data_IF_966223461592
#
_entry.id   IF_966223461592
#
_cell.length_a   1.000
_cell.length_b   1.000
_cell.length_c   1.000
_cell.angle_alpha   90.00
_cell.angle_beta   90.00
_cell.angle_gamma   90.00
#
_symmetry.space_group_name_H-M   'P 1'
#
loop_
_entity.id
_entity.type
_entity.pdbx_description
1 polymer ?
#
# COMPACT_ATOMS: atom_id res chain seq x y z
N UNK A 1 20.32 15.98 -2.42
CA UNK A 1 20.92 15.77 -1.11
C UNK A 1 20.90 13.92 -1.53
N UNK A 2 21.58 13.08 -0.53
CA UNK A 2 21.78 11.83 -0.86
C UNK A 2 21.06 11.02 0.34
N UNK A 3 20.42 9.67 0.17
CA UNK A 3 19.48 8.74 0.78
C UNK A 3 19.80 8.76 2.47
N UNK A 4 21.17 8.83 2.75
CA UNK A 4 21.98 8.56 4.36
C UNK A 4 21.72 9.94 4.86
N UNK A 5 21.51 11.26 3.89
CA UNK A 5 21.36 12.40 5.00
C UNK A 5 19.24 12.33 4.78
N UNK A 6 18.82 12.10 3.94
CA UNK A 6 17.43 11.97 3.97
C UNK A 6 17.13 11.17 5.33
N UNK A 7 17.54 9.94 5.20
CA UNK A 7 16.99 9.24 6.30
C UNK A 7 17.68 9.93 7.78
N UNK A 8 18.76 10.23 8.16
CA UNK A 8 19.41 11.03 9.40
C UNK A 8 18.06 11.75 9.76
N UNK A 9 17.66 12.75 8.62
CA UNK A 9 16.58 13.72 9.30
C UNK A 9 15.22 13.06 9.51
N UNK A 10 14.95 12.05 8.57
CA UNK A 10 13.76 11.74 9.01
C UNK A 10 14.01 10.41 10.08
N UNK A 11 15.19 9.95 10.64
CA UNK A 11 15.17 9.43 12.11
C UNK A 11 15.13 10.33 12.99
N UNK A 12 15.54 11.94 12.73
CA UNK A 12 15.59 12.38 13.99
C UNK A 12 14.04 13.24 14.21
N UNK A 13 13.21 13.22 13.32
CA UNK A 13 11.77 13.21 13.40
C UNK A 13 10.93 12.43 14.67
N UNK A 14 11.58 11.40 14.35
CA UNK A 14 10.88 9.85 15.34
C UNK A 14 11.23 9.82 16.07
N UNK A 15 12.95 10.76 16.64
CA UNK A 15 13.61 10.39 18.06
C UNK A 15 12.78 12.15 18.99
N UNK A 16 12.09 12.98 18.17
CA UNK A 16 11.21 13.81 18.40
C UNK A 16 10.54 13.56 18.96
N UNK A 17 9.54 12.65 18.23
CA UNK A 17 8.03 11.92 18.66
C UNK A 17 8.43 11.20 20.08
N UNK A 18 9.80 10.44 19.77
CA UNK A 18 9.70 9.34 21.30
C UNK A 18 9.86 10.22 22.36
N UNK A 19 10.35 11.37 22.21
CA UNK A 19 10.79 12.53 23.35
C UNK A 19 9.13 13.07 23.73
N UNK A 20 8.06 12.70 23.02
CA UNK A 20 6.99 13.78 23.16
C UNK A 20 6.74 15.07 22.95
N UNK A 21 7.57 15.40 21.83
CA UNK A 21 8.02 16.75 21.25
C UNK A 21 7.13 16.86 20.07
N UNK A 22 5.42 16.64 20.17
CA UNK A 22 4.92 16.77 18.47
C UNK A 22 4.93 17.64 17.62
N UNK A 23 4.91 19.09 18.62
CA UNK A 23 4.86 20.28 17.77
C UNK A 23 6.12 20.21 17.36
N UNK A 24 7.40 20.32 17.99
CA UNK A 24 8.49 20.75 17.53
C UNK A 24 9.54 19.37 16.18
N UNK A 25 8.78 18.02 16.23
CA UNK A 25 8.55 17.09 15.02
C UNK A 25 8.25 17.66 14.32
N UNK A 26 7.13 17.93 14.38
CA UNK A 26 6.17 17.97 12.95
C UNK A 26 6.64 19.70 12.30
N UNK A 27 7.06 20.87 13.00
CA UNK A 27 7.64 21.90 12.44
C UNK A 27 8.47 21.41 11.45
N UNK A 28 9.84 20.67 12.44
CA UNK A 28 10.95 20.27 11.75
C UNK A 28 10.91 19.76 10.73
N UNK A 29 9.86 18.76 10.68
CA UNK A 29 9.62 17.81 9.71
C UNK A 29 9.01 18.76 8.09
N UNK A 30 8.62 19.06 8.56
CA UNK A 30 7.84 20.36 7.31
C UNK A 30 8.88 21.15 6.84
N UNK A 31 9.83 21.94 7.94
CA UNK A 31 10.90 22.41 7.23
C UNK A 31 11.93 21.58 6.74
N UNK A 32 12.07 20.60 6.92
CA UNK A 32 12.74 19.84 6.16
C UNK A 32 12.21 19.47 4.69
N UNK A 33 11.05 18.88 4.53
CA UNK A 33 10.54 18.78 3.55
C UNK A 33 10.20 19.40 2.31
N UNK A 34 10.06 20.52 3.18
CA UNK A 34 10.14 22.56 2.20
C UNK A 34 11.55 22.04 1.56
N UNK A 35 12.37 22.04 2.37
CA UNK A 35 13.97 22.26 1.76
C UNK A 35 14.37 21.51 0.86
N UNK A 36 13.71 20.12 0.81
CA UNK A 36 14.00 18.80 -0.07
C UNK A 36 13.45 18.78 -1.42
N UNK A 37 11.82 19.51 -1.43
CA UNK A 37 11.50 20.13 -2.33
C UNK A 37 12.31 20.87 -3.43
N UNK A 38 12.78 22.09 -2.69
CA UNK A 38 12.84 23.64 -3.07
C UNK A 38 14.68 23.34 -4.03
N UNK A 39 15.43 22.30 -3.18
CA UNK A 39 16.86 22.05 -3.30
C UNK A 39 17.23 20.63 -3.56
N UNK A 40 16.84 20.12 -3.86
CA UNK A 40 17.19 18.72 -4.38
C UNK A 40 16.60 18.32 -5.69
N UNK A 41 17.18 18.04 -6.64
CA UNK A 41 17.12 17.99 -8.29
C UNK A 41 15.58 16.55 -7.91
N UNK A 42 15.00 17.06 -9.34
CA UNK A 42 14.08 15.69 -9.47
C UNK A 42 14.62 14.10 -9.26
N UNK A 43 15.81 14.14 -10.52
CA UNK A 43 16.39 13.11 -9.97
C UNK A 43 16.95 12.45 -9.12
N UNK A 44 17.47 13.29 -8.20
CA UNK A 44 18.16 12.76 -6.92
C UNK A 44 17.21 12.33 -5.77
N UNK A 45 15.98 13.41 -5.96
CA UNK A 45 14.39 13.10 -5.15
C UNK A 45 14.19 11.54 -5.58
N UNK A 46 13.97 11.43 -6.46
CA UNK A 46 13.03 9.84 -7.12
C UNK A 46 14.31 9.12 -6.58
N UNK A 47 15.61 9.42 -6.81
CA UNK A 47 16.25 7.89 -6.39
C UNK A 47 16.55 7.66 -4.41
N UNK A 48 16.28 8.68 -3.61
CA UNK A 48 15.78 8.99 -2.31
C UNK A 48 14.58 8.10 -2.10
N UNK A 49 13.25 8.63 -2.62
CA UNK A 49 12.23 8.48 -2.52
C UNK A 49 12.10 6.74 -2.62
N UNK A 50 12.62 5.89 -3.70
CA UNK A 50 12.73 5.05 -4.14
C UNK A 50 13.40 3.70 -3.08
N UNK A 51 14.59 4.26 -2.69
CA UNK A 51 14.78 3.76 -1.89
C UNK A 51 14.55 3.56 -0.52
N UNK A 52 13.88 4.94 0.14
CA UNK A 52 13.07 4.96 1.26
C UNK A 52 11.83 4.43 1.10
N UNK A 53 11.09 3.75 0.53
CA UNK A 53 10.17 3.17 -0.11
C UNK A 53 10.48 1.94 -0.32
N UNK A 54 11.33 1.22 -1.21
CA UNK A 54 11.99 -0.21 -0.77
C UNK A 54 12.29 -0.47 0.71
N UNK A 55 12.86 0.15 1.64
CA UNK A 55 13.42 0.13 2.84
C UNK A 55 12.19 -0.05 3.78
N UNK A 56 10.98 1.02 3.59
CA UNK A 56 9.72 1.32 4.42
C UNK A 56 9.04 0.07 4.28
N UNK A 57 8.84 -0.24 2.98
CA UNK A 57 7.69 -1.24 2.12
C UNK A 57 8.06 -2.71 2.09
N UNK A 58 9.38 -2.92 1.84
CA UNK A 58 9.63 -4.20 1.24
C UNK A 58 10.49 -4.86 2.15
N UNK A 59 11.61 -3.77 3.35
CA UNK A 59 12.23 -4.31 3.91
C UNK A 59 11.76 -4.30 5.43
N UNK A 60 10.94 -4.09 5.78
CA UNK A 60 10.09 -3.31 6.64
C UNK A 60 11.06 -2.27 7.71
N UNK A 61 11.70 -1.97 7.95
CA UNK A 61 12.82 -0.80 8.18
C UNK A 61 11.85 -0.19 8.83
N UNK A 62 12.50 1.03 9.58
CA UNK A 62 12.34 1.80 10.61
C UNK A 62 10.98 1.41 11.73
N UNK A 63 10.89 2.42 13.12
CA UNK A 63 10.21 1.74 14.24
C UNK A 63 8.68 2.05 13.91
N UNK A 64 8.19 1.57 13.55
CA UNK A 64 6.32 1.17 13.59
C UNK A 64 6.28 -0.10 13.73
N UNK A 65 6.64 -1.61 14.07
CA UNK A 65 6.45 -2.71 14.39
C UNK A 65 5.46 -2.97 15.44
N UNK A 66 5.57 -2.16 16.30
CA UNK A 66 4.17 -2.03 17.40
C UNK A 66 3.15 -1.17 17.66
N UNK A 67 2.86 -0.46 16.23
CA UNK A 67 1.99 0.71 16.18
C UNK A 67 0.76 0.21 15.18
N UNK A 68 -0.43 -0.08 15.66
CA UNK A 68 -1.44 -0.55 15.21
C UNK A 68 -1.91 -0.41 13.59
N UNK A 69 -0.88 1.00 13.03
CA UNK A 69 -1.12 1.36 12.19
C UNK A 69 0.14 1.93 11.69
N UNK A 70 0.68 1.58 10.78
CA UNK A 70 2.25 2.18 9.96
C UNK A 70 2.08 3.29 9.44
N UNK A 71 1.32 4.48 9.77
CA UNK A 71 1.39 6.11 9.36
C UNK A 71 2.59 6.46 9.61
N UNK A 72 2.61 6.75 8.12
CA UNK A 72 3.82 8.01 7.73
C UNK A 72 3.34 9.50 8.13
N UNK A 73 3.82 10.21 8.49
CA UNK A 73 3.74 11.21 8.77
C UNK A 73 3.38 12.45 7.24
N UNK A 74 2.58 13.27 7.16
CA UNK A 74 1.75 13.62 6.67
C UNK A 74 2.62 14.74 5.40
N UNK A 75 3.58 15.20 5.52
CA UNK A 75 4.66 15.55 4.98
C UNK A 75 5.42 14.75 4.61
N UNK A 76 5.74 13.28 4.93
CA UNK A 76 6.22 12.18 4.22
C UNK A 76 5.26 11.78 3.13
N UNK A 77 4.36 11.63 3.26
CA UNK A 77 3.04 11.35 2.50
C UNK A 77 3.05 12.23 0.97
N UNK A 78 3.22 13.19 1.74
CA UNK A 78 2.97 14.54 0.68
C UNK A 78 4.21 14.26 -0.74
N UNK A 79 5.59 14.20 -0.05
CA UNK A 79 5.96 13.46 -0.85
C UNK A 79 6.08 12.47 -1.86
N UNK A 80 5.89 11.66 -1.09
CA UNK A 80 5.46 10.02 -1.86
C UNK A 80 4.22 10.17 -2.71
N UNK A 81 3.28 11.00 -2.51
CA UNK A 81 2.31 11.17 -3.07
C UNK A 81 2.96 11.67 -4.68
N UNK A 82 3.60 12.52 -4.29
CA UNK A 82 3.52 13.56 -5.66
C UNK A 82 4.87 12.61 -6.36
N UNK A 83 5.98 11.15 -5.91
CA UNK A 83 6.39 10.75 -6.63
C UNK A 83 5.69 9.42 -7.20
N UNK A 84 5.22 8.76 -6.58
CA UNK A 84 4.08 7.86 -6.83
C UNK A 84 3.20 8.20 -8.08
N UNK A 85 2.39 8.73 -7.95
CA UNK A 85 1.61 9.36 -8.60
C UNK A 85 2.30 9.11 -10.45
N UNK A 86 3.00 9.98 -10.40
CA UNK A 86 4.32 10.09 -11.44
C UNK A 86 4.80 9.09 -11.85
N UNK A 87 5.05 8.19 -11.26
CA UNK A 87 5.59 6.56 -11.31
C UNK A 87 4.94 6.12 -12.00
N UNK A 88 3.50 5.98 -11.36
CA UNK A 88 2.46 4.57 -11.89
C UNK A 88 1.89 5.54 -12.94
N UNK A 89 2.11 6.30 -13.39
CA UNK A 89 1.50 7.27 -14.73
C UNK A 89 2.58 6.37 -15.41
N UNK A 90 3.50 6.12 -15.62
CA UNK A 90 4.79 6.02 -15.84
C UNK A 90 5.05 4.17 -16.39
N UNK A 91 3.92 3.54 -15.54
CA UNK A 91 4.05 1.96 -15.36
C UNK A 91 4.87 1.28 -14.64
N UNK A 92 5.62 1.83 -13.32
CA UNK A 92 6.94 1.45 -13.23
C UNK A 92 6.27 0.63 -11.84
N UNK A 93 7.11 -0.41 -12.18
CA UNK A 93 7.18 -1.41 -10.70
C UNK A 93 8.77 -1.25 -10.27
N UNK A 94 8.71 -1.17 -9.03
CA UNK A 94 7.34 -1.49 -7.94
C UNK A 94 6.44 -0.29 -7.38
N UNK A 95 7.16 0.46 -8.43
CA UNK A 95 6.17 1.98 -7.42
C UNK A 95 4.43 2.17 -7.64
N UNK A 96 3.91 1.16 -8.61
CA UNK A 96 2.61 0.75 -8.30
C UNK A 96 2.10 -0.07 -7.48
N UNK A 97 2.60 -1.16 -7.25
CA UNK A 97 2.27 -1.75 -5.77
C UNK A 97 2.51 -1.06 -4.60
N UNK A 98 3.90 0.03 -4.64
CA UNK A 98 4.20 0.67 -3.32
C UNK A 98 3.05 2.17 -3.14
N UNK A 99 2.74 2.33 -4.09
CA UNK A 99 1.31 3.43 -3.83
C UNK A 99 -0.21 2.53 -2.92
N UNK A 100 -0.04 1.54 -4.11
CA UNK A 100 -1.53 0.67 -3.40
C UNK A 100 -1.27 0.68 -1.81
N UNK A 101 0.39 -0.22 -1.32
CA UNK A 101 0.40 -0.06 0.24
C UNK A 101 -0.06 0.91 0.74
N UNK A 102 0.75 2.20 0.19
CA UNK A 102 0.44 3.54 1.29
C UNK A 102 -0.90 4.14 0.84
N UNK A 103 -1.48 4.29 -0.19
CA UNK A 103 -2.92 4.74 -0.38
C UNK A 103 -4.15 4.12 -0.50
N UNK A 104 -3.72 2.80 -0.55
CA UNK A 104 -4.87 1.88 -1.59
C UNK A 104 -6.05 1.44 -0.45
N UNK A 105 -5.45 1.39 0.90
CA UNK A 105 -6.84 0.79 1.76
C UNK A 105 -7.22 2.58 2.98
N UNK A 106 -6.52 3.25 2.70
CA UNK A 106 -6.51 4.64 3.38
C UNK A 106 -7.01 6.10 2.71
N UNK A 107 -7.69 6.75 3.06
CA UNK A 107 -8.08 7.78 3.07
C UNK A 107 -6.56 8.95 2.36
N UNK A 108 -6.35 8.95 1.57
CA UNK A 108 -5.25 9.95 1.11
C UNK A 108 -5.76 11.20 1.36
N UNK A 109 -5.30 12.01 2.67
CA UNK A 109 -5.67 13.28 2.51
C UNK A 109 -4.96 14.58 1.52
N UNK A 110 -4.00 13.90 0.66
CA UNK A 110 -3.14 14.68 -0.74
C UNK A 110 -4.53 14.65 -2.22
N UNK A 111 -5.07 13.51 -1.78
CA UNK A 111 -6.36 13.03 -3.32
C UNK A 111 -7.49 13.34 -2.57
N UNK A 112 -8.25 15.08 -2.14
CA UNK A 112 -9.36 14.86 -1.94
C UNK A 112 -10.52 14.54 -2.62
N UNK A 113 -10.37 14.98 -3.84
CA UNK A 113 -10.91 14.59 -4.89
C UNK A 113 -11.15 12.82 -5.35
N UNK A 114 -10.66 12.33 -5.04
CA UNK A 114 -10.19 10.86 -5.03
C UNK A 114 -10.34 10.41 -6.31
N UNK A 115 -9.46 11.43 -7.31
CA UNK A 115 -9.09 11.49 -8.42
C UNK A 115 -8.28 9.99 -9.05
N UNK A 116 -7.86 9.42 -7.70
CA UNK A 116 -6.64 7.99 -7.94
C UNK A 116 -7.70 7.07 -7.31
N UNK A 117 -7.94 6.20 -8.37
CA UNK A 117 -8.14 5.20 -7.60
C UNK A 117 -7.30 4.36 -7.92
N UNK A 118 -6.74 3.54 -6.57
CA UNK A 118 -5.41 3.07 -6.51
C UNK A 118 -5.60 1.34 -7.07
N UNK A 119 -6.84 1.08 -6.52
CA UNK A 119 -7.19 -0.84 -6.76
C UNK A 119 -7.15 -0.76 -8.78
N UNK A 120 -7.16 -0.45 -9.78
CA UNK A 120 -6.84 0.08 -10.81
C UNK A 120 -5.45 -0.32 -11.25
N UNK A 121 -4.36 0.49 -10.38
CA UNK A 121 -2.92 0.40 -10.13
C UNK A 121 -2.35 -0.58 -9.87
N UNK A 122 -3.48 -1.21 -8.75
CA UNK A 122 -3.06 -2.54 -8.28
C UNK A 122 -3.20 -3.83 -9.10
N UNK A 123 -4.16 -3.58 -9.59
CA UNK A 123 -4.49 -4.38 -11.22
C UNK A 123 -3.22 -4.27 -12.34
N UNK A 124 -3.19 -2.95 -12.36
CA UNK A 124 -1.76 -2.96 -13.58
C UNK A 124 -0.58 -3.42 -12.78
N UNK A 125 -0.40 -2.98 -11.75
CA UNK A 125 0.38 -3.59 -11.07
C UNK A 125 0.62 -5.39 -11.33
N UNK A 126 -0.26 -6.36 -11.14
CA UNK A 126 -0.26 -7.61 -11.01
C UNK A 126 -0.11 -8.10 -12.76
N UNK A 127 -0.71 -7.53 -13.93
CA UNK A 127 -0.80 -7.62 -15.26
C UNK A 127 1.22 -6.91 -15.61
N UNK A 128 1.66 -6.31 -14.96
CA UNK A 128 2.70 -5.55 -15.67
C UNK A 128 3.64 -6.89 -15.71
N UNK A 129 4.49 -7.05 -16.91
CA UNK A 129 5.90 -8.21 -17.42
C UNK A 129 6.72 -8.19 -16.13
N UNK A 130 7.00 -7.12 -15.08
CA UNK A 130 8.01 -7.07 -14.32
C UNK A 130 7.29 -7.31 -12.71
N UNK A 131 6.02 -7.93 -12.58
CA UNK A 131 5.19 -8.08 -11.55
C UNK A 131 6.19 -8.71 -10.57
N UNK A 132 6.06 -8.80 -9.54
CA UNK A 132 6.74 -9.31 -8.27
C UNK A 132 5.81 -9.84 -7.41
N UNK A 133 6.95 -11.16 -6.61
CA UNK A 133 6.20 -12.13 -5.91
C UNK A 133 5.16 -11.76 -4.74
N UNK A 134 5.72 -9.97 -4.26
CA UNK A 134 4.78 -8.84 -3.22
C UNK A 134 3.81 -8.98 -4.02
N UNK A 135 3.56 -7.94 -5.17
CA UNK A 135 2.52 -7.85 -5.64
C UNK A 135 1.75 -9.05 -6.10
N UNK A 136 1.93 -10.09 -6.54
CA UNK A 136 0.95 -11.15 -6.67
C UNK A 136 0.42 -11.37 -5.21
N UNK A 137 1.04 -11.55 -4.24
CA UNK A 137 0.28 -11.51 -2.79
C UNK A 137 -0.61 -11.15 -2.25
N UNK A 138 -0.23 -9.60 -2.74
CA UNK A 138 -1.05 -8.22 -2.41
C UNK A 138 -2.29 -8.39 -2.59
N UNK A 139 -2.34 -8.61 -4.22
CA UNK A 139 -3.57 -8.69 -4.90
C UNK A 139 -4.38 -9.83 -5.28
N UNK A 140 -3.58 -10.71 -4.59
CA UNK A 140 -4.46 -12.58 -4.02
C UNK A 140 -5.01 -11.64 -2.60
N UNK A 141 -4.27 -11.07 -1.45
CA UNK A 141 -4.86 -10.79 -0.20
C UNK A 141 -6.37 -9.64 -0.40
N UNK A 142 -6.21 -8.61 -1.76
CA UNK A 142 -7.44 -8.31 -1.87
C UNK A 142 -8.25 -9.03 -2.37
N UNK A 143 -8.42 -9.83 -2.84
CA UNK A 143 -9.18 -10.72 -3.41
C UNK A 143 -10.21 -11.65 -2.04
N UNK A 144 -9.14 -12.14 -0.69
CA UNK A 144 -9.21 -12.42 0.48
C UNK A 144 -10.01 -11.32 1.06
N UNK A 145 -9.76 -10.28 1.07
CA UNK A 145 -10.22 -8.79 1.99
C UNK A 145 -11.65 -8.38 1.59
N UNK A 146 -11.99 -8.94 0.16
CA UNK A 146 -13.17 -8.80 -0.25
C UNK A 146 -14.09 -9.16 0.32
N UNK A 147 -13.86 -10.90 0.61
CA UNK A 147 -14.97 -11.82 0.83
C UNK A 147 -14.92 -12.01 2.58
N UNK A 148 -13.88 -11.83 3.17
CA UNK A 148 -13.57 -11.45 4.35
C UNK A 148 -14.79 -9.93 4.72
N UNK A 149 -14.70 -9.17 4.16
CA UNK A 149 -15.37 -8.34 4.64
C UNK A 149 -16.87 -8.14 3.93
N UNK A 150 -17.47 -9.12 2.95
CA UNK A 150 -18.96 -9.80 2.64
C UNK A 150 -19.33 -10.39 3.78
N UNK A 151 -18.39 -10.80 3.92
CA UNK A 151 -19.40 -12.26 4.78
C UNK A 151 -19.34 -11.06 6.58
N UNK A 152 -19.32 -10.07 6.62
CA UNK A 152 -19.05 -9.32 7.93
C UNK A 152 -20.60 -9.94 8.78
N UNK A 153 -21.84 -9.90 7.91
CA UNK A 153 -23.44 -10.18 8.65
C UNK A 153 -23.98 -11.65 8.60
N UNK A 154 -22.88 -12.33 8.26
CA UNK A 154 -23.32 -13.87 8.17
C UNK A 154 -23.82 -14.45 8.96
N UNK A 155 -24.98 -15.30 9.76
CA UNK A 155 -25.49 -15.46 8.41
C UNK A 155 -26.63 -14.80 8.02
N UNK A 156 -27.30 -13.51 8.54
CA UNK A 156 -28.36 -12.48 8.68
C UNK A 156 -28.18 -11.63 7.71
N UNK A 157 -27.21 -11.59 7.12
CA UNK A 157 -27.22 -10.59 5.40
C UNK A 157 -25.65 -10.65 5.02
N UNK A 158 -25.67 -11.01 3.56
CA UNK A 158 -24.20 -10.67 3.06
C UNK A 158 -23.77 -9.17 2.35
N UNK A 159 -22.95 -8.80 2.73
CA UNK A 159 -21.81 -7.65 2.21
C UNK A 159 -21.50 -7.33 0.43
N UNK A 160 -21.98 -8.57 0.14
CA UNK A 160 -21.19 -9.00 -1.40
C UNK A 160 -22.63 -9.96 -2.23
N UNK A 161 -22.78 -9.54 -3.61
CA UNK A 161 -23.81 -10.17 -4.48
C UNK A 161 -23.21 -11.30 -4.64
N UNK A 162 -23.63 -12.34 -5.16
CA UNK A 162 -23.56 -13.45 -5.74
C UNK A 162 -22.72 -13.42 -7.45
N UNK A 163 -23.12 -11.93 -7.99
CA UNK A 163 -22.13 -12.17 -9.13
C UNK A 163 -20.62 -11.33 -8.43
N UNK A 164 -20.78 -10.73 -7.59
CA UNK A 164 -19.57 -9.97 -7.00
C UNK A 164 -18.59 -10.92 -6.51
N UNK A 165 -19.37 -12.38 -5.52
CA UNK A 165 -18.58 -13.33 -5.61
C UNK A 165 -18.08 -13.96 -6.49
N UNK A 166 -19.02 -14.39 -7.38
CA UNK A 166 -18.04 -15.51 -8.56
C UNK A 166 -17.19 -14.88 -9.04
N UNK A 167 -17.47 -13.55 -9.38
CA UNK A 167 -16.03 -12.62 -9.80
C UNK A 167 -14.69 -12.30 -9.20
N UNK A 168 -14.92 -12.46 -7.69
CA UNK A 168 -13.58 -12.61 -7.09
C UNK A 168 -13.71 -13.84 -7.24
N UNK A 169 -13.95 -14.89 -6.95
CA UNK A 169 -13.50 -16.69 -7.30
C UNK A 169 -13.11 -16.92 -8.44
N UNK A 170 -13.52 -15.69 -9.95
CA UNK A 170 -12.75 -16.27 -10.72
C UNK A 170 -11.52 -15.54 -11.21
N UNK A 171 -11.11 -13.93 -10.11
CA UNK A 171 -9.82 -13.61 -10.57
C UNK A 171 -9.05 -14.52 -9.78
N UNK A 172 -9.31 -15.01 -8.46
CA UNK A 172 -8.07 -15.10 -7.49
C UNK A 172 -8.32 -17.28 -7.94
N UNK A 173 -9.26 -17.88 -8.83
CA UNK A 173 -8.70 -18.98 -9.35
C UNK A 173 -7.92 -18.63 -10.52
N UNK A 174 -8.01 -17.27 -11.54
CA UNK A 174 -6.82 -17.21 -12.57
C UNK A 174 -5.70 -16.48 -11.92
N UNK A 175 -5.36 -15.90 -10.96
CA UNK A 175 -3.96 -16.00 -9.92
C UNK A 175 -3.29 -17.55 -9.50
N UNK A 176 -4.42 -18.19 -9.00
CA UNK A 176 -3.78 -19.97 -8.82
C UNK A 176 -3.06 -20.18 -9.81
N UNK A 177 -3.81 -20.26 -11.46
CA UNK A 177 -3.61 -20.92 -12.53
C UNK A 177 -2.20 -19.99 -13.23
N UNK A 178 -1.97 -19.01 -12.80
CA UNK A 178 -0.68 -17.97 -13.72
C UNK A 178 0.11 -17.97 -12.67
N UNK A 179 -0.09 -18.24 -11.34
CA UNK A 179 1.29 -17.52 -10.59
C UNK A 179 1.09 -18.65 -9.27
N UNK A 180 2.49 -18.40 -8.83
CA UNK A 180 2.31 -19.20 -7.00
C UNK A 180 2.02 -18.27 -5.97
N UNK A 181 1.02 -19.13 -5.24
CA UNK A 181 0.26 -18.49 -3.83
C UNK A 181 0.69 -18.83 -2.41
N UNK A 182 0.73 -18.47 -1.68
CA UNK A 182 0.86 -18.86 0.11
C UNK A 182 0.24 -20.19 0.20
N UNK A 183 0.36 -21.15 0.59
CA UNK A 183 -0.60 -22.27 1.01
C UNK A 183 -1.76 -21.60 1.65
N UNK A 184 -1.01 -20.89 3.17
CA UNK A 184 -1.94 -20.43 3.79
C UNK A 184 -3.57 -19.39 3.41
N UNK A 185 -2.63 -18.35 2.45
CA UNK A 185 -3.68 -17.62 1.43
C UNK A 185 -4.61 -18.37 0.69
N UNK A 186 -4.24 -19.67 0.27
CA UNK A 186 -5.35 -21.05 -0.41
C UNK A 186 -6.08 -21.60 0.19
N UNK A 187 -5.44 -21.72 1.35
CA UNK A 187 -6.81 -22.52 2.71
C UNK A 187 -7.46 -21.35 3.06
N UNK A 188 -7.30 -20.00 3.07
CA UNK A 188 -8.24 -19.02 3.47
C UNK A 188 -9.37 -18.46 2.40
N UNK A 189 -9.06 -18.62 1.17
CA UNK A 189 -10.02 -18.59 -0.34
C UNK A 189 -10.55 -19.83 -0.09
N UNK A 190 -10.12 -21.19 0.15
CA UNK A 190 -10.85 -22.40 -0.09
C UNK A 190 -11.93 -22.29 1.18
N UNK A 191 -11.47 -21.37 2.45
CA UNK A 191 -12.61 -21.55 3.63
C UNK A 191 -13.72 -20.51 2.91
N UNK A 192 -13.61 -19.36 2.63
CA UNK A 192 -14.28 -18.06 2.49
C UNK A 192 -15.67 -19.15 0.76
N UNK A 193 -14.77 -19.48 0.21
CA UNK A 193 -15.66 -20.15 -1.20
C UNK A 193 -16.66 -21.09 -0.67
N UNK A 194 -16.09 -22.22 0.39
CA UNK A 194 -16.85 -23.01 0.78
C UNK A 194 -18.36 -21.80 1.68
N UNK A 195 -18.03 -21.38 2.67
CA UNK A 195 -18.69 -20.27 3.29
C UNK A 195 -19.61 -19.75 2.78
N UNK A 196 -19.59 -19.09 1.41
CA UNK A 196 -20.40 -18.27 0.35
C UNK A 196 -21.16 -18.99 0.04
N UNK A 197 -20.79 -20.50 -0.66
CA UNK A 197 -21.26 -21.44 -1.51
C UNK A 197 -22.74 -21.50 -0.61
N UNK A 198 -22.62 -22.31 0.63
CA UNK A 198 -23.19 -22.56 1.74
C UNK A 198 -24.11 -21.45 1.77
N UNK A 199 -24.02 -20.29 1.95
CA UNK A 199 -24.89 -19.21 1.91
C UNK A 199 -26.35 -18.77 0.56
N UNK A 200 -25.24 -18.98 -0.55
CA UNK A 200 -26.02 -18.78 -1.56
C UNK A 200 -26.40 -20.08 -2.14
N UNK A 201 -26.52 -21.45 -1.54
CA UNK A 201 -27.39 -22.50 -2.09
C UNK A 201 -28.49 -22.08 -1.20
#
# INVERSE_FOLDING_TARGET
MIYEQFITEIQKYWDLRKKVLKKQANSFLSAFTKYFKENVSERDADAVLFQFCKEYIDEMKFPGDHLPRRHLPFQITELLDSYLSRECERDQMPQMRWAYQIFGNTYNPHDPTLDHDFFPILKRAYMHEKCDPQTVKLYFEEQLASLWLGQHHFPESCGITKEEFESIVSVANKILSEKTVEPQLIDEFEYYVKLYQTYFE
#
